data_IF_108907110323
#
_entry.id   IF_108907110323
#
_cell.length_a   1.000
_cell.length_b   1.000
_cell.length_c   1.000
_cell.angle_alpha   90.00
_cell.angle_beta   90.00
_cell.angle_gamma   90.00
#
_symmetry.space_group_name_H-M   'P 1'
#
loop_
_entity.id
_entity.type
_entity.pdbx_description
1 polymer ?
#
# COMPACT_ATOMS: atom_id res chain seq x y z
N UNK A 1 41.29 26.82 -9.92
CA UNK A 1 40.08 26.02 -10.39
C UNK A 1 39.11 27.37 -11.09
N UNK A 2 39.18 27.14 -12.32
CA UNK A 2 38.16 28.14 -12.63
C UNK A 2 37.22 27.46 -13.57
N UNK A 3 36.02 27.17 -12.76
CA UNK A 3 34.99 26.52 -13.32
C UNK A 3 34.35 27.40 -13.75
N UNK A 4 33.74 28.13 -14.64
CA UNK A 4 33.10 29.15 -15.01
C UNK A 4 31.32 28.52 -14.54
N UNK A 5 30.50 29.22 -13.63
CA UNK A 5 28.91 28.65 -13.33
C UNK A 5 28.31 28.52 -14.38
N UNK A 6 28.03 27.18 -14.58
CA UNK A 6 26.79 26.92 -15.41
C UNK A 6 25.34 27.77 -14.66
N UNK A 7 25.23 28.47 -15.99
CA UNK A 7 24.12 29.39 -15.78
C UNK A 7 23.38 29.14 -16.57
N UNK A 8 22.77 28.19 -16.06
CA UNK A 8 21.31 27.53 -17.38
C UNK A 8 20.34 28.58 -16.73
N UNK A 9 19.77 29.09 -17.83
CA UNK A 9 18.91 30.53 -17.50
C UNK A 9 17.55 29.93 -17.33
N UNK A 10 16.54 30.32 -17.06
CA UNK A 10 14.98 30.02 -16.66
C UNK A 10 14.21 29.36 -18.07
N UNK A 11 14.68 29.93 -19.48
CA UNK A 11 14.68 28.97 -20.44
C UNK A 11 15.14 28.02 -20.92
N UNK A 12 15.89 27.38 -20.43
CA UNK A 12 16.40 26.09 -20.42
C UNK A 12 16.10 25.11 -19.65
N UNK A 13 15.14 25.36 -19.01
CA UNK A 13 14.76 24.52 -17.75
C UNK A 13 13.45 23.89 -18.24
N UNK A 14 13.15 23.39 -19.50
CA UNK A 14 12.23 22.70 -20.09
C UNK A 14 11.59 21.55 -18.85
N UNK A 15 10.25 21.26 -18.17
CA UNK A 15 10.03 20.70 -17.08
C UNK A 15 10.54 19.62 -17.54
N UNK A 16 11.39 18.74 -16.58
CA UNK A 16 11.88 17.92 -16.54
C UNK A 16 10.99 16.69 -16.73
N UNK A 17 9.96 17.11 -15.95
CA UNK A 17 8.31 15.88 -16.48
C UNK A 17 7.36 16.68 -16.41
N UNK A 18 6.30 16.56 -17.00
CA UNK A 18 4.99 16.97 -17.15
C UNK A 18 4.48 16.20 -16.38
N UNK A 19 2.93 16.60 -15.92
CA UNK A 19 1.99 16.14 -14.93
C UNK A 19 1.89 14.26 -15.43
N UNK A 20 1.82 14.64 -17.10
CA UNK A 20 1.31 13.44 -18.16
C UNK A 20 2.24 12.48 -17.46
N UNK A 21 3.55 13.23 -17.97
CA UNK A 21 4.66 12.06 -17.94
C UNK A 21 4.41 11.19 -16.88
N UNK A 22 4.52 11.97 -15.66
CA UNK A 22 4.40 11.29 -14.36
C UNK A 22 3.31 10.57 -14.14
N UNK A 23 2.17 10.50 -14.68
CA UNK A 23 0.96 9.71 -14.46
C UNK A 23 1.54 9.14 -15.46
N UNK A 24 2.01 9.00 -16.55
CA UNK A 24 2.25 7.66 -18.05
C UNK A 24 3.00 6.73 -16.38
N UNK A 25 4.14 7.20 -16.11
CA UNK A 25 5.01 6.63 -15.64
C UNK A 25 4.77 5.68 -14.57
N UNK A 26 3.61 6.26 -13.99
CA UNK A 26 3.10 5.61 -12.75
C UNK A 26 2.57 4.64 -13.01
N UNK A 27 1.62 4.88 -14.11
CA UNK A 27 0.39 3.80 -14.89
C UNK A 27 1.67 2.89 -15.85
N UNK A 28 2.54 2.93 -16.13
CA UNK A 28 3.28 1.66 -16.70
C UNK A 28 4.11 1.28 -16.12
N UNK A 29 4.23 1.65 -14.90
CA UNK A 29 5.01 0.92 -13.34
C UNK A 29 3.84 -0.03 -12.97
N UNK A 30 2.73 0.45 -12.75
CA UNK A 30 1.47 -0.27 -12.43
C UNK A 30 0.79 -1.61 -13.67
N UNK A 31 1.41 -0.92 -15.02
CA UNK A 31 0.48 -2.14 -15.84
C UNK A 31 2.06 -2.98 -15.96
N UNK A 32 3.54 -2.43 -15.78
CA UNK A 32 4.43 -3.39 -15.93
C UNK A 32 4.48 -4.59 -14.71
N UNK A 33 3.76 -3.88 -13.77
CA UNK A 33 3.99 -5.33 -12.81
C UNK A 33 2.31 -6.13 -12.68
N UNK A 34 1.35 -5.41 -13.44
CA UNK A 34 0.26 -5.65 -13.78
C UNK A 34 -0.18 -6.93 -14.96
N UNK A 35 0.41 -6.59 -15.90
CA UNK A 35 0.48 -6.67 -17.31
C UNK A 35 0.17 -8.25 -18.27
N UNK A 36 0.98 -8.74 -17.26
CA UNK A 36 1.24 -10.16 -17.84
C UNK A 36 0.49 -10.98 -17.28
N UNK A 37 -0.41 -10.81 -15.31
CA UNK A 37 -1.34 -11.55 -14.80
C UNK A 37 -2.69 -11.47 -14.63
N UNK A 38 -2.89 -9.90 -15.28
CA UNK A 38 -4.26 -9.98 -15.55
C UNK A 38 -5.02 -10.53 -16.63
N UNK A 39 -4.32 -11.31 -17.65
CA UNK A 39 -4.90 -12.01 -18.46
C UNK A 39 -5.01 -13.36 -18.65
N UNK A 40 -4.19 -13.72 -17.47
CA UNK A 40 -3.97 -15.20 -17.05
C UNK A 40 -5.21 -15.35 -15.51
N UNK A 41 -5.47 -14.65 -15.01
CA UNK A 41 -5.97 -14.21 -13.65
C UNK A 41 -7.85 -14.13 -14.03
N UNK A 42 -8.14 -13.32 -15.35
CA UNK A 42 -8.98 -13.55 -16.16
C UNK A 42 -9.80 -15.03 -16.70
N UNK A 43 -9.06 -15.46 -17.36
CA UNK A 43 -8.88 -16.97 -17.88
C UNK A 43 -8.70 -17.82 -16.63
N UNK A 44 -8.74 -18.10 -15.15
CA UNK A 44 -7.95 -18.72 -14.27
C UNK A 44 -9.65 -18.18 -13.68
N UNK A 45 -10.04 -17.27 -13.29
CA UNK A 45 -11.30 -17.09 -12.80
C UNK A 45 -12.70 -17.52 -13.45
N UNK A 46 -12.42 -17.88 -14.63
CA UNK A 46 -13.19 -18.65 -15.81
C UNK A 46 -13.03 -20.59 -15.04
N UNK A 47 -11.97 -20.83 -14.45
CA UNK A 47 -11.54 -22.31 -14.55
C UNK A 47 -11.78 -22.17 -13.04
N UNK A 48 -11.57 -21.90 -12.07
CA UNK A 48 -11.62 -22.32 -10.98
C UNK A 48 -13.58 -22.58 -10.00
N UNK A 49 -14.16 -23.27 -11.00
CA UNK A 49 -15.49 -23.46 -10.42
C UNK A 49 -15.55 -24.48 -9.83
N UNK A 50 -14.84 -25.18 -9.60
CA UNK A 50 -15.12 -26.46 -8.70
C UNK A 50 -14.19 -26.16 -7.26
N UNK A 51 -15.19 -25.13 -6.68
CA UNK A 51 -14.73 -25.47 -4.88
C UNK A 51 -14.86 -23.92 -4.28
N UNK A 52 -15.30 -23.28 -5.11
CA UNK A 52 -15.63 -21.60 -4.42
C UNK A 52 -16.76 -22.12 -3.42
N UNK A 53 -17.00 -21.42 -2.62
CA UNK A 53 -18.55 -21.68 -2.02
C UNK A 53 -19.53 -20.50 -2.23
N UNK A 54 -21.22 -20.81 -2.40
CA UNK A 54 -21.83 -19.39 -2.65
C UNK A 54 -21.72 -18.87 -1.71
N UNK A 55 -22.10 -17.55 -2.06
CA UNK A 55 -22.62 -16.50 -0.94
C UNK A 55 -23.24 -16.87 0.14
N UNK A 56 -24.53 -17.80 0.41
CA UNK A 56 -25.01 -17.98 1.42
C UNK A 56 -24.57 -19.07 1.96
N UNK A 57 -23.37 -19.96 2.27
CA UNK A 57 -22.72 -21.18 2.50
C UNK A 57 -21.28 -20.08 3.78
N UNK A 58 -20.86 -18.76 2.37
CA UNK A 58 -19.29 -18.31 2.87
C UNK A 58 -20.13 -16.66 3.93
N UNK A 59 -21.56 -16.35 3.90
CA UNK A 59 -21.74 -15.48 4.41
C UNK A 59 -21.67 -15.02 6.01
N UNK A 60 -22.10 -15.98 6.55
CA UNK A 60 -21.97 -16.09 8.01
C UNK A 60 -20.56 -16.29 8.63
N UNK A 61 -19.78 -17.19 7.96
CA UNK A 61 -18.40 -17.23 8.44
C UNK A 61 -17.89 -15.72 8.08
N UNK A 62 -18.05 -14.97 7.28
CA UNK A 62 -17.81 -13.62 6.09
C UNK A 62 -17.99 -12.55 7.49
N UNK A 63 -18.94 -12.62 7.75
CA UNK A 63 -19.50 -12.12 9.03
C UNK A 63 -18.50 -11.85 10.39
N UNK A 64 -18.35 -13.20 10.73
CA UNK A 64 -17.73 -13.71 11.61
C UNK A 64 -16.26 -13.05 11.87
N UNK A 65 -15.80 -13.31 10.74
CA UNK A 65 -14.44 -12.67 10.30
C UNK A 65 -14.29 -11.33 10.24
N UNK A 66 -15.30 -10.37 9.97
CA UNK A 66 -15.41 -9.01 10.19
C UNK A 66 -16.02 -8.30 11.49
N UNK A 67 -16.25 -9.12 12.26
CA UNK A 67 -16.65 -8.81 13.57
C UNK A 67 -14.83 -9.34 14.16
N UNK A 68 -14.28 -10.59 14.17
CA UNK A 68 -12.71 -10.57 14.37
C UNK A 68 -12.32 -9.57 14.16
N UNK A 69 -12.02 -8.75 13.25
CA UNK A 69 -10.82 -7.82 12.40
C UNK A 69 -11.76 -6.31 13.26
N UNK A 70 -13.01 -6.59 14.06
CA UNK A 70 -13.44 -5.42 14.79
C UNK A 70 -14.43 -4.15 13.98
N UNK A 71 -14.99 -4.92 12.45
CA UNK A 71 -15.65 -4.12 11.38
C UNK A 71 -17.32 -4.38 11.66
N UNK A 72 -17.61 -3.48 12.15
CA UNK A 72 -18.96 -3.53 12.31
C UNK A 72 -19.96 -3.02 11.70
N UNK A 73 -20.85 -3.28 10.89
CA UNK A 73 -22.06 -2.63 10.18
C UNK A 73 -22.67 -1.80 11.06
N UNK A 74 -22.42 -0.38 11.42
CA UNK A 74 -23.05 0.65 12.04
C UNK A 74 -23.06 1.90 10.87
N UNK A 75 -23.62 3.00 10.89
CA UNK A 75 -24.36 4.12 10.15
C UNK A 75 -23.16 4.99 9.45
N UNK A 76 -22.07 5.05 10.09
CA UNK A 76 -20.92 5.75 10.25
C UNK A 76 -19.82 4.73 9.18
N UNK A 77 -20.04 3.96 9.27
CA UNK A 77 -18.72 2.75 8.83
C UNK A 77 -19.53 2.12 8.06
N UNK A 78 -20.75 2.00 7.60
CA UNK A 78 -21.50 0.83 6.32
C UNK A 78 -20.23 0.68 5.06
N UNK A 79 -19.66 1.75 4.52
CA UNK A 79 -19.09 1.68 3.06
C UNK A 79 -17.99 0.85 3.43
N UNK A 80 -17.23 0.87 4.45
CA UNK A 80 -16.17 -0.09 5.24
C UNK A 80 -16.51 -1.10 5.68
N UNK A 81 -17.90 -1.58 5.87
CA UNK A 81 -17.85 -3.05 5.92
C UNK A 81 -18.03 -3.56 5.15
N UNK A 82 -18.64 -3.01 4.07
CA UNK A 82 -19.20 -3.60 2.85
C UNK A 82 -18.09 -3.52 1.96
N UNK A 83 -16.87 -2.91 1.71
CA UNK A 83 -16.08 -2.64 1.19
C UNK A 83 -15.10 -3.88 1.74
N UNK A 84 -14.98 -4.17 3.02
CA UNK A 84 -14.32 -5.54 3.60
C UNK A 84 -15.38 -7.13 3.33
N UNK A 85 -16.62 -7.07 3.51
CA UNK A 85 -17.08 -7.53 3.31
C UNK A 85 -17.29 -8.39 1.57
N UNK A 86 -16.55 -7.27 0.79
CA UNK A 86 -16.73 -7.50 -0.30
C UNK A 86 -15.12 -8.04 -0.99
N UNK A 87 -14.30 -7.80 -0.16
CA UNK A 87 -12.83 -8.07 -0.43
C UNK A 87 -12.63 -10.01 0.36
N UNK A 88 -13.21 -10.50 0.87
CA UNK A 88 -13.52 -11.47 1.77
C UNK A 88 -14.14 -12.42 0.51
N UNK A 89 -15.20 -11.93 -0.44
CA UNK A 89 -15.69 -12.31 -1.36
C UNK A 89 -14.92 -12.42 -2.86
N UNK A 90 -13.97 -11.99 -2.74
CA UNK A 90 -13.11 -11.75 -3.67
C UNK A 90 -12.04 -12.70 -3.08
N UNK A 91 -11.26 -13.01 -1.97
CA UNK A 91 -10.93 -14.14 -1.55
C UNK A 91 -11.36 -15.03 -1.91
N UNK A 92 -12.47 -15.48 -1.48
CA UNK A 92 -13.18 -16.59 -1.57
C UNK A 92 -13.50 -17.16 -3.00
N UNK A 93 -13.21 -16.42 -4.12
CA UNK A 93 -13.69 -16.58 -5.94
C UNK A 93 -15.11 -16.43 -5.41
N UNK A 94 -16.06 -15.72 -4.80
CA UNK A 94 -17.24 -15.59 -4.85
C UNK A 94 -17.82 -14.32 -6.07
N UNK A 95 -18.84 -14.94 -7.42
CA UNK A 95 -18.69 -13.96 -8.24
C UNK A 95 -19.21 -12.59 -7.82
N UNK A 96 -19.13 -11.70 -8.47
CA UNK A 96 -19.56 -10.32 -8.58
C UNK A 96 -21.27 -10.07 -8.00
N UNK A 97 -22.02 -10.89 -9.32
CA UNK A 97 -22.83 -10.95 -8.97
C UNK A 97 -23.87 -11.40 -7.82
N UNK A 98 -23.28 -12.78 -7.31
CA UNK A 98 -23.99 -13.30 -6.10
C UNK A 98 -23.38 -12.08 -5.19
N UNK A 99 -22.29 -11.35 -5.25
CA UNK A 99 -21.88 -10.81 -3.48
C UNK A 99 -22.47 -9.20 -3.65
N UNK A 100 -23.08 -9.07 -4.79
CA UNK A 100 -23.64 -7.64 -5.04
C UNK A 100 -25.03 -8.13 -4.92
N UNK A 101 -25.28 -8.57 -5.14
CA UNK A 101 -27.09 -9.53 -4.69
C UNK A 101 -27.69 -9.51 -3.06
N UNK A 102 -26.03 -10.51 -2.52
CA UNK A 102 -26.10 -10.71 -1.47
C UNK A 102 -26.37 -9.05 -0.67
N UNK A 103 -25.49 -8.11 -0.63
CA UNK A 103 -24.80 -7.06 -0.02
C UNK A 103 -26.02 -6.30 -0.41
N UNK A 104 -26.91 -6.02 -1.48
CA UNK A 104 -28.27 -5.28 -1.80
C UNK A 104 -29.40 -5.26 -1.18
N UNK A 105 -29.29 -6.90 -0.89
CA UNK A 105 -30.43 -7.48 0.06
C UNK A 105 -30.14 -7.40 1.84
N UNK A 106 -29.00 -7.38 1.95
CA UNK A 106 -28.58 -7.41 3.03
C UNK A 106 -28.30 -5.95 4.23
N UNK A 107 -27.73 -5.38 3.08
CA UNK A 107 -26.86 -4.01 3.79
C UNK A 107 -27.48 -2.80 3.14
N UNK A 108 -28.17 -2.77 1.44
CA UNK A 108 -28.86 -1.91 0.90
C UNK A 108 -29.85 -1.49 1.38
N UNK A 109 -30.89 -2.01 2.33
CA UNK A 109 -32.68 -1.66 2.94
C UNK A 109 -31.91 -0.44 2.98
N UNK A 110 -30.78 -0.15 3.71
CA UNK A 110 -30.33 1.31 4.66
C UNK A 110 -29.50 2.45 4.18
N UNK A 111 -28.96 1.36 2.88
CA UNK A 111 -27.85 2.41 1.92
C UNK A 111 -27.82 1.99 0.36
N UNK A 112 -28.29 3.22 -0.05
CA UNK A 112 -28.29 3.09 -1.60
C UNK A 112 -26.94 3.05 -2.35
N UNK A 113 -25.50 2.65 -1.66
CA UNK A 113 -24.46 3.11 -1.94
C UNK A 113 -23.65 1.69 -2.44
N UNK A 114 -24.27 1.01 -2.13
CA UNK A 114 -23.70 -0.93 -1.17
C UNK A 114 -23.33 -1.16 -2.91
N UNK A 115 -24.49 -1.69 -3.52
CA UNK A 115 -23.90 -1.72 -4.90
C UNK A 115 -22.61 -1.34 -5.54
N UNK A 116 -22.59 -0.38 -5.64
CA UNK A 116 -21.26 0.78 -5.89
C UNK A 116 -20.12 0.44 -5.17
N UNK A 117 -20.11 0.43 -3.83
CA UNK A 117 -19.09 -0.48 -2.97
C UNK A 117 -18.37 -1.43 -3.66
N UNK A 118 -19.33 -2.48 -3.62
CA UNK A 118 -18.88 -3.96 -3.79
C UNK A 118 -18.56 -3.71 -5.30
N UNK A 119 -19.02 -3.34 -6.61
CA UNK A 119 -18.79 -3.41 -7.93
C UNK A 119 -17.35 -2.33 -7.92
N UNK A 120 -16.63 -1.68 -7.22
CA UNK A 120 -15.92 -1.10 -7.14
C UNK A 120 -14.48 -1.57 -6.41
N UNK A 121 -14.63 -2.43 -5.37
CA UNK A 121 -13.92 -3.43 -4.81
C UNK A 121 -13.65 -4.46 -5.80
N UNK A 122 -14.51 -5.03 -6.68
CA UNK A 122 -14.49 -5.80 -7.47
C UNK A 122 -13.93 -6.06 -8.86
N UNK A 123 -12.95 -4.50 -9.24
CA UNK A 123 -12.06 -3.73 -9.95
C UNK A 123 -10.25 -4.92 -9.42
N UNK A 124 -10.48 -5.11 -8.49
CA UNK A 124 -9.22 -5.78 -8.25
C UNK A 124 -9.30 -6.86 -7.96
N UNK A 125 -9.26 -7.85 -8.81
CA UNK A 125 -9.04 -8.94 -9.03
C UNK A 125 -7.99 -9.95 -8.59
N UNK A 126 -6.99 -9.47 -8.47
CA UNK A 126 -5.28 -10.00 -8.22
C UNK A 126 -5.14 -11.18 -7.27
N UNK A 127 -6.43 -10.72 -6.19
CA UNK A 127 -6.51 -12.03 -4.92
C UNK A 127 -7.92 -12.79 -5.60
N UNK A 128 -8.17 -12.59 -6.42
CA UNK A 128 -9.98 -13.85 -6.84
C UNK A 128 -9.33 -15.54 -6.65
N UNK A 129 -10.43 -15.94 -5.28
CA UNK A 129 -10.06 -17.11 -5.01
C UNK A 129 -8.69 -18.04 -4.63
N UNK A 130 -7.89 -16.99 -3.92
CA UNK A 130 -7.02 -17.68 -3.31
C UNK A 130 -6.94 -18.09 -2.26
N UNK A 131 -8.33 -17.93 -1.49
CA UNK A 131 -8.53 -18.79 -0.38
C UNK A 131 -9.49 -19.63 -0.13
N UNK A 132 -9.18 -21.11 -0.21
CA UNK A 132 -10.33 -22.53 0.54
C UNK A 132 -10.95 -22.08 1.72
N UNK A 133 -12.82 -22.20 1.27
CA UNK A 133 -13.58 -22.62 2.28
C UNK A 133 -13.65 -23.92 2.80
N UNK A 134 -13.42 -23.93 3.81
CA UNK A 134 -14.07 -25.56 4.74
C UNK A 134 -15.19 -25.68 4.61
N UNK A 135 -15.72 -26.64 4.52
CA UNK A 135 -17.32 -27.17 4.87
C UNK A 135 -16.96 -27.64 6.10
N UNK A 136 -18.34 -27.91 7.13
CA UNK A 136 -18.62 -28.52 8.07
C UNK A 136 -17.84 -29.78 7.66
N UNK A 137 -16.76 -30.40 8.63
CA UNK A 137 -16.89 -32.50 8.25
C UNK A 137 -15.61 -31.96 7.17
N UNK A 138 -15.48 -31.18 6.56
CA UNK A 138 -14.08 -31.43 5.65
C UNK A 138 -12.80 -31.59 6.85
N UNK A 139 -12.25 -32.87 6.98
CA UNK A 139 -11.57 -32.46 7.99
C UNK A 139 -10.25 -32.38 7.69
N UNK A 140 -9.50 -31.44 8.03
CA UNK A 140 -8.35 -31.14 8.01
C UNK A 140 -7.17 -32.14 8.17
N UNK A 141 -7.22 -33.73 6.95
CA UNK A 141 -6.63 -34.21 7.30
C UNK A 141 -5.35 -34.20 6.27
N UNK A 142 -4.07 -34.23 6.76
CA UNK A 142 -2.59 -34.45 6.54
C UNK A 142 -1.74 -32.93 6.75
N UNK A 143 -0.78 -32.98 5.86
CA UNK A 143 0.25 -31.62 6.35
C UNK A 143 -0.99 -30.45 5.83
N UNK A 144 -0.30 -29.42 5.95
CA UNK A 144 -1.47 -28.49 5.80
C UNK A 144 -0.64 -27.61 4.43
N UNK A 145 -1.84 -27.01 3.45
CA UNK A 145 -1.15 -26.78 2.23
C UNK A 145 -0.38 -25.26 2.35
N UNK A 146 0.59 -24.97 1.66
CA UNK A 146 0.90 -23.39 1.91
C UNK A 146 0.10 -22.58 1.62
N UNK A 147 -1.45 -23.19 1.13
CA UNK A 147 -2.24 -22.13 0.61
C UNK A 147 -3.29 -21.62 1.90
N UNK A 148 -3.67 -22.98 2.68
CA UNK A 148 -4.26 -22.80 4.13
C UNK A 148 -3.10 -22.10 5.30
N UNK A 149 -1.78 -22.09 5.27
CA UNK A 149 -0.91 -21.39 5.77
C UNK A 149 -1.22 -20.22 5.43
N UNK A 150 -1.25 -19.77 3.99
CA UNK A 150 -0.76 -18.27 3.84
C UNK A 150 -2.44 -17.68 4.00
N UNK A 151 -3.78 -18.70 3.92
CA UNK A 151 -5.03 -17.94 4.74
C UNK A 151 -4.89 -17.96 5.82
N UNK A 152 -4.38 -19.09 6.93
CA UNK A 152 -4.44 -18.05 8.29
C UNK A 152 -3.53 -17.02 8.61
N UNK A 153 -2.35 -16.78 8.29
CA UNK A 153 -1.55 -15.57 8.11
C UNK A 153 -2.69 -14.74 8.12
N UNK A 154 -2.90 -14.47 6.55
CA UNK A 154 -4.09 -13.43 6.27
C UNK A 154 -4.99 -12.93 7.58
N UNK A 155 -5.76 -14.26 7.71
CA UNK A 155 -7.05 -13.76 8.72
C UNK A 155 -6.39 -13.33 10.00
N UNK A 156 -5.32 -13.66 10.40
CA UNK A 156 -4.47 -12.74 11.72
C UNK A 156 -3.33 -11.53 11.50
N UNK A 157 -2.74 -11.87 10.26
CA UNK A 157 -1.81 -10.99 10.59
C UNK A 157 -2.12 -10.12 9.44
N UNK A 158 -1.44 -8.44 8.98
CA UNK A 158 -1.09 -8.25 7.57
C UNK A 158 0.64 -8.03 7.57
N UNK A 159 1.06 -7.96 6.32
CA UNK A 159 2.34 -8.24 6.15
C UNK A 159 2.75 -7.25 4.98
N UNK A 160 3.68 -6.62 5.36
CA UNK A 160 4.36 -6.11 3.81
C UNK A 160 5.98 -5.92 3.76
N UNK A 161 6.49 -5.33 2.84
CA UNK A 161 7.98 -5.39 2.79
C UNK A 161 8.29 -3.56 2.80
N UNK A 162 8.84 -3.06 3.55
CA UNK A 162 9.07 -1.93 3.10
C UNK A 162 9.65 -1.75 2.55
N UNK A 163 9.98 -1.03 1.54
CA UNK A 163 11.40 -0.66 0.42
C UNK A 163 12.09 0.19 0.63
N UNK A 164 11.73 1.30 1.50
CA UNK A 164 12.89 2.21 1.81
C UNK A 164 13.96 1.62 2.83
N UNK A 165 13.26 0.50 3.82
CA UNK A 165 14.66 -0.27 4.23
C UNK A 165 15.09 -1.63 4.01
N UNK A 166 13.83 -2.13 3.48
CA UNK A 166 14.21 -3.48 2.99
C UNK A 166 13.40 -4.46 3.92
N UNK A 167 13.20 -3.69 5.29
CA UNK A 167 13.00 -4.92 6.08
C UNK A 167 11.22 -5.30 5.90
N UNK A 168 10.90 -6.61 6.70
CA UNK A 168 9.27 -7.00 6.64
C UNK A 168 8.80 -6.58 7.85
N UNK A 169 7.24 -6.29 7.93
CA UNK A 169 6.70 -5.62 8.78
C UNK A 169 5.67 -6.06 8.88
N UNK A 170 4.70 -6.42 10.40
CA UNK A 170 3.88 -7.20 10.09
C UNK A 170 2.71 -5.92 11.60
N UNK A 171 1.64 -6.43 10.83
CA UNK A 171 0.14 -5.94 11.68
C UNK A 171 -0.28 -6.76 12.29
N UNK A 172 -1.26 -6.65 13.40
CA UNK A 172 -2.28 -7.96 13.81
C UNK A 172 -3.74 -7.11 12.90
N UNK A 173 -4.42 -8.33 12.53
CA UNK A 173 -5.94 -7.71 12.29
C UNK A 173 -7.00 -7.93 13.35
N UNK A 174 -6.17 -8.51 14.20
CA UNK A 174 -7.65 -9.12 15.13
C UNK A 174 -7.25 -7.95 16.03
N UNK A 175 -8.47 -7.00 16.61
CA UNK A 175 -8.38 -5.80 17.45
C UNK A 175 -8.44 -6.22 18.76
N UNK A 176 -9.19 -7.67 19.24
CA UNK A 176 -9.42 -7.34 20.51
C UNK A 176 -7.92 -7.95 21.51
N UNK A 177 -7.62 -8.88 20.77
CA UNK A 177 -6.16 -9.60 21.43
C UNK A 177 -4.73 -9.34 20.24
N UNK A 178 -5.20 -8.33 19.85
CA UNK A 178 -3.80 -8.20 18.65
C UNK A 178 -2.78 -8.03 19.40
N UNK A 179 -1.84 -8.79 19.51
CA UNK A 179 -0.19 -8.86 19.60
C UNK A 179 0.62 -7.53 19.12
N UNK A 180 0.26 -7.12 18.26
CA UNK A 180 1.02 -6.14 16.97
C UNK A 180 0.25 -4.84 16.78
N UNK A 181 -0.67 -4.67 17.62
CA UNK A 181 -1.91 -3.26 16.88
C UNK A 181 -1.28 -1.81 15.80
N UNK A 182 0.18 -2.24 15.96
CA UNK A 182 1.04 -1.27 14.49
C UNK A 182 1.70 -2.09 13.90
N UNK A 183 2.13 -1.47 12.95
CA UNK A 183 3.25 -2.10 12.01
C UNK A 183 4.36 -2.22 12.79
N UNK A 184 5.26 -3.41 12.85
CA UNK A 184 6.26 -3.52 13.44
C UNK A 184 7.22 -4.41 12.77
N UNK A 185 8.60 -3.98 12.84
CA UNK A 185 9.86 -4.74 12.04
C UNK A 185 9.56 -6.29 12.59
N UNK A 186 9.39 -7.31 11.36
CA UNK A 186 9.69 -9.12 12.02
C UNK A 186 11.21 -9.05 12.30
N UNK A 187 11.43 -9.60 13.04
CA UNK A 187 12.77 -9.82 14.10
C UNK A 187 12.18 -11.92 14.16
N UNK A 188 13.14 -12.63 14.47
CA UNK A 188 13.24 -14.19 14.59
C UNK A 188 12.28 -14.08 16.51
N UNK A 189 12.20 -13.63 17.07
CA UNK A 189 11.28 -13.33 17.88
C UNK A 189 9.76 -12.94 17.26
N UNK A 190 9.26 -12.46 16.86
CA UNK A 190 7.88 -12.09 15.95
C UNK A 190 7.45 -13.61 14.93
N UNK A 191 8.78 -13.67 14.46
CA UNK A 191 8.83 -14.85 13.43
C UNK A 191 8.27 -16.10 13.78
N UNK A 192 8.89 -16.11 14.97
CA UNK A 192 8.79 -18.05 16.21
C UNK A 192 7.76 -17.61 16.96
N UNK A 193 7.12 -16.54 17.65
CA UNK A 193 6.08 -16.23 17.87
C UNK A 193 4.56 -16.52 16.82
N UNK A 194 4.95 -16.34 15.59
CA UNK A 194 3.58 -16.32 15.01
C UNK A 194 3.58 -18.19 14.53
N UNK A 195 4.89 -18.60 14.52
CA UNK A 195 4.89 -19.94 13.73
C UNK A 195 4.14 -20.42 15.54
N UNK A 196 4.37 -20.11 16.53
CA UNK A 196 3.76 -21.17 17.76
C UNK A 196 2.32 -21.20 17.46
N UNK A 197 1.65 -19.50 17.71
CA UNK A 197 0.47 -19.47 17.38
C UNK A 197 -0.22 -20.34 15.97
N UNK A 198 0.47 -20.73 15.04
CA UNK A 198 0.44 -21.44 14.29
C UNK A 198 0.11 -22.89 14.62
N UNK A 199 1.18 -23.26 15.46
CA UNK A 199 1.36 -24.70 15.25
C UNK A 199 0.22 -25.15 16.64
N UNK A 200 -0.11 -24.19 17.15
CA UNK A 200 -1.25 -24.40 18.45
C UNK A 200 -2.65 -23.92 17.96
N UNK A 201 -3.07 -23.20 16.74
CA UNK A 201 -3.96 -23.60 16.02
C UNK A 201 -3.94 -25.15 15.06
N UNK A 202 -3.21 -25.72 15.32
CA UNK A 202 -2.93 -27.05 14.32
C UNK A 202 -2.43 -27.06 13.20
N UNK A 203 -1.74 -26.42 12.89
CA UNK A 203 -0.90 -25.93 11.70
C UNK A 203 0.44 -25.78 11.47
N UNK A 204 0.55 -27.35 11.74
CA UNK A 204 2.04 -28.03 12.04
C UNK A 204 3.09 -27.75 11.01
N UNK A 205 3.88 -26.67 10.88
CA UNK A 205 4.68 -26.45 9.88
C UNK A 205 6.05 -26.43 10.09
N UNK A 206 6.86 -26.76 9.13
CA UNK A 206 8.22 -26.33 9.63
C UNK A 206 8.16 -25.06 9.77
N UNK A 207 9.36 -23.93 10.50
CA UNK A 207 9.46 -23.00 10.89
C UNK A 207 10.21 -22.18 9.57
N UNK A 208 10.89 -22.92 8.51
CA UNK A 208 11.71 -22.62 7.30
C UNK A 208 10.51 -22.28 6.78
N UNK A 209 9.20 -22.86 6.88
CA UNK A 209 8.47 -22.93 5.19
C UNK A 209 7.68 -21.47 5.79
N UNK A 210 7.20 -20.75 7.13
CA UNK A 210 6.94 -19.32 7.16
C UNK A 210 7.87 -18.49 7.01
N UNK A 211 8.95 -18.54 7.24
CA UNK A 211 9.70 -17.73 6.58
C UNK A 211 9.91 -17.67 5.35
N UNK A 212 10.09 -18.59 4.19
CA UNK A 212 9.79 -18.25 3.06
C UNK A 212 8.65 -18.14 2.71
N UNK A 213 7.71 -18.11 3.24
CA UNK A 213 6.20 -17.23 3.00
C UNK A 213 6.22 -15.82 3.18
N UNK A 214 6.93 -15.40 4.23
CA UNK A 214 6.54 -14.00 4.46
C UNK A 214 7.96 -13.34 3.70
N UNK A 215 9.06 -14.06 3.27
CA UNK A 215 10.06 -13.57 2.63
C UNK A 215 9.87 -13.34 0.95
N UNK A 216 8.58 -13.66 0.60
CA UNK A 216 8.27 -13.71 -0.95
C UNK A 216 7.38 -12.76 -1.29
N UNK A 217 7.06 -12.62 -2.37
CA UNK A 217 5.60 -11.88 -2.70
C UNK A 217 4.30 -11.82 -2.11
N UNK A 218 4.30 -12.71 -1.06
CA UNK A 218 3.04 -12.67 -0.03
C UNK A 218 3.08 -11.54 1.02
N UNK A 219 4.48 -11.02 1.06
CA UNK A 219 4.55 -9.52 1.70
C UNK A 219 4.61 -8.60 0.84
N UNK A 220 3.21 -7.37 0.32
CA UNK A 220 3.11 -6.56 -0.48
C UNK A 220 4.23 -5.52 -0.33
N UNK A 221 4.75 -5.19 -1.39
CA UNK A 221 5.83 -4.23 -1.25
C UNK A 221 4.90 -2.25 -0.88
N UNK A 222 5.29 -1.51 0.54
CA UNK A 222 5.23 -0.82 0.90
C UNK A 222 6.33 0.31 0.38
N UNK A 223 5.82 1.63 -0.13
CA UNK A 223 6.47 2.86 -0.03
C UNK A 223 6.43 3.73 1.21
N UNK A 224 6.89 4.18 2.58
CA UNK A 224 6.56 4.80 2.89
C UNK A 224 6.26 6.31 2.79
N UNK A 225 7.65 6.10 2.09
CA UNK A 225 7.66 7.96 1.27
C UNK A 225 6.73 8.00 0.18
N UNK A 226 6.22 7.27 -0.50
CA UNK A 226 4.94 7.45 -2.05
C UNK A 226 4.11 7.73 -1.04
N UNK A 227 3.51 7.01 -0.46
CA UNK A 227 2.30 6.94 0.69
C UNK A 227 2.65 8.29 1.54
N UNK A 228 3.27 8.41 2.14
CA UNK A 228 3.20 10.14 2.88
C UNK A 228 3.36 10.62 2.21
N UNK A 229 4.07 11.15 0.80
CA UNK A 229 3.47 12.10 -0.45
C UNK A 229 2.20 12.11 -0.95
N UNK A 230 1.30 10.92 -1.26
CA UNK A 230 0.14 10.97 -1.47
C UNK A 230 -0.71 11.38 -0.45
N UNK A 231 -0.40 11.39 1.05
CA UNK A 231 -1.43 11.47 2.11
C UNK A 231 -1.44 13.57 2.14
N UNK A 232 -0.33 13.78 1.69
CA UNK A 232 -0.30 15.40 1.69
C UNK A 232 -1.46 16.03 0.91
N UNK A 233 -1.66 16.92 1.68
CA UNK A 233 -3.30 18.08 0.64
C UNK A 233 -2.42 19.19 -0.28
N UNK A 234 -3.53 18.66 -1.33
CA UNK A 234 -2.84 19.30 -2.60
C UNK A 234 -2.48 20.64 -2.61
N UNK A 235 -1.48 21.21 -2.61
CA UNK A 235 -1.39 22.34 -2.95
C UNK A 235 -1.81 23.09 -4.18
N UNK A 236 -2.50 24.54 -4.20
CA UNK A 236 -2.78 25.19 -5.25
C UNK A 236 -2.06 26.12 -5.44
N UNK A 237 -1.81 26.51 -6.82
CA UNK A 237 -1.09 27.26 -7.31
C UNK A 237 -2.04 29.19 -7.08
N UNK A 238 -1.77 29.69 -6.26
CA UNK A 238 -2.33 31.01 -6.53
C UNK A 238 -3.25 31.27 -5.35
N UNK A 239 -3.21 30.15 -4.41
CA UNK A 239 -4.11 29.71 -3.25
C UNK A 239 -3.49 29.91 -2.03
N UNK A 240 -2.31 28.58 -2.26
CA UNK A 240 -1.35 28.36 -1.20
C UNK A 240 -0.27 29.59 -1.74
N UNK A 241 0.72 29.59 -0.06
CA UNK A 241 1.74 30.06 -0.10
C UNK A 241 3.02 29.42 -1.10
N UNK A 242 4.37 29.92 -1.48
CA UNK A 242 5.50 29.09 -1.87
C UNK A 242 5.78 28.66 -0.07
N UNK A 243 5.83 27.79 0.58
CA UNK A 243 6.42 27.24 1.80
C UNK A 243 7.77 27.00 1.87
N UNK A 244 8.28 26.62 0.44
CA UNK A 244 10.03 26.59 -0.07
C UNK A 244 10.40 27.81 0.31
N UNK A 245 10.07 29.12 -0.47
CA UNK A 245 10.18 30.31 -0.31
C UNK A 245 10.27 30.91 0.94
N UNK A 246 9.34 30.48 1.92
CA UNK A 246 9.07 30.86 3.22
C UNK A 246 9.85 30.19 4.38
N UNK A 247 10.97 28.88 3.74
CA UNK A 247 11.43 28.25 4.60
C UNK A 247 13.11 28.45 4.39
N UNK A 248 13.17 29.19 2.80
CA UNK A 248 14.38 29.88 2.55
C UNK A 248 14.91 30.98 3.19
N UNK A 249 13.70 32.07 3.85
CA UNK A 249 13.75 33.26 4.06
C UNK A 249 14.04 32.80 5.79
N UNK A 250 13.68 31.92 6.05
CA UNK A 250 14.32 31.98 7.73
C UNK A 250 15.52 31.65 7.74
N UNK A 251 16.20 31.49 6.99
CA UNK A 251 18.16 31.35 7.25
C UNK A 251 18.39 32.36 6.08
N UNK A 252 18.86 33.91 7.22
CA UNK A 252 19.50 35.00 6.49
C UNK A 252 20.97 34.09 6.20
N UNK A 253 21.37 35.37 4.72
CA UNK A 253 22.22 35.16 4.03
C UNK A 253 23.09 36.32 4.18
N UNK A 254 23.94 35.91 4.54
CA UNK A 254 25.71 37.10 4.71
C UNK A 254 25.29 37.52 3.17
N UNK A 255 25.72 38.89 3.06
CA UNK A 255 25.45 39.43 1.31
C UNK A 255 27.03 39.49 1.22
N UNK A 256 27.40 39.33 0.48
CA UNK A 256 28.88 38.59 -0.55
C UNK A 256 29.05 40.49 -1.55
N UNK A 257 30.20 41.01 -1.33
CA UNK A 257 30.83 42.37 -1.69
C UNK A 257 30.44 42.34 -2.84
N UNK A 258 29.93 41.55 -3.44
CA UNK A 258 30.29 41.22 -4.98
C UNK A 258 28.70 40.99 -5.65
N UNK A 259 27.91 40.46 -4.98
CA UNK A 259 26.65 40.11 -5.31
C UNK A 259 25.37 40.95 -4.61
N UNK A 260 24.84 41.32 -5.61
CA UNK A 260 23.55 42.34 -5.39
C UNK A 260 22.41 40.96 -5.11
N UNK A 261 21.81 41.14 -4.21
CA UNK A 261 20.49 39.87 -4.20
C UNK A 261 20.98 38.36 -3.91
N UNK A 262 21.84 37.91 -3.15
CA UNK A 262 22.10 37.36 -2.15
C UNK A 262 21.32 36.49 -1.71
N UNK A 263 20.36 37.49 -0.88
CA UNK A 263 18.87 36.12 -0.55
C UNK A 263 18.30 35.52 -1.30
N UNK A 264 17.77 36.59 -2.69
CA UNK A 264 17.04 35.89 -4.00
C UNK A 264 18.07 35.04 -4.91
N UNK A 265 19.03 34.45 -4.96
CA UNK A 265 20.05 33.83 -5.30
C UNK A 265 19.96 32.47 -4.57
N UNK A 266 19.70 32.23 -3.15
CA UNK A 266 19.82 31.44 -2.06
C UNK A 266 18.53 30.95 -2.55
N UNK A 267 17.49 31.54 -2.41
CA UNK A 267 15.82 31.33 -2.43
C UNK A 267 15.80 30.56 -3.69
N UNK A 268 17.07 30.92 -4.80
CA UNK A 268 16.61 30.37 -6.47
C UNK A 268 17.00 28.64 -6.15
N UNK A 269 18.33 28.68 -5.40
CA UNK A 269 19.38 27.50 -5.82
C UNK A 269 18.59 26.49 -4.40
N UNK A 270 18.48 26.80 -3.30
CA UNK A 270 17.80 26.11 -2.57
C UNK A 270 16.29 25.24 -2.92
N UNK A 271 15.39 25.84 -3.61
CA UNK A 271 14.48 25.34 -3.82
C UNK A 271 14.99 24.51 -5.22
N UNK A 272 15.83 24.45 -6.18
CA UNK A 272 16.06 23.77 -7.37
C UNK A 272 16.59 22.57 -6.43
N UNK A 273 17.38 23.18 -5.24
CA UNK A 273 18.22 21.44 -4.30
C UNK A 273 17.36 20.43 -3.43
N UNK A 274 15.85 21.12 -3.54
CA UNK A 274 14.81 20.55 -2.71
C UNK A 274 13.91 19.92 -3.73
N UNK A 275 14.00 20.47 -4.86
CA UNK A 275 13.03 19.66 -5.84
C UNK A 275 13.47 18.79 -6.40
N UNK A 276 15.54 18.85 -6.68
CA UNK A 276 15.89 17.61 -7.52
C UNK A 276 16.49 16.76 -6.18
N UNK A 277 15.91 17.20 -5.02
CA UNK A 277 15.70 15.79 -3.83
C UNK A 277 14.69 15.05 -3.79
N UNK A 278 13.67 15.72 -4.07
CA UNK A 278 12.14 14.87 -3.70
C UNK A 278 12.12 14.53 -5.38
N UNK A 279 12.45 14.74 -6.17
CA UNK A 279 13.02 14.32 -7.78
C UNK A 279 13.35 13.02 -7.18
N UNK A 280 14.94 12.62 -7.11
CA UNK A 280 15.38 11.63 -6.73
C UNK A 280 14.97 10.43 -5.72
N UNK A 281 14.13 10.77 -4.81
CA UNK A 281 13.66 10.27 -3.99
C UNK A 281 12.57 9.44 -4.58
N UNK A 282 11.51 10.21 -5.89
CA UNK A 282 10.21 9.63 -6.48
C UNK A 282 11.19 9.03 -7.32
N UNK A 283 11.87 8.99 -8.06
CA UNK A 283 11.91 8.21 -9.23
C UNK A 283 13.04 7.49 -9.57
N UNK A 284 14.07 6.90 -8.56
CA UNK A 284 14.64 6.24 -8.87
C UNK A 284 15.71 6.29 -9.30
N UNK A 285 15.72 7.17 -10.39
CA UNK A 285 16.65 7.09 -11.53
C UNK A 285 17.44 8.61 -11.89
N UNK A 286 16.66 9.12 -11.00
CA UNK A 286 18.10 10.71 -10.75
C UNK A 286 18.14 10.87 -9.67
N UNK A 287 20.01 10.64 -9.64
CA UNK A 287 20.37 10.86 -8.78
C UNK A 287 20.80 12.46 -8.55
N UNK A 288 20.61 13.00 -7.01
CA UNK A 288 20.88 14.29 -6.98
C UNK A 288 22.49 14.14 -6.64
N UNK A 289 23.16 15.39 -7.22
CA UNK A 289 24.41 14.70 -6.79
C UNK A 289 24.88 15.94 -5.88
N UNK A 290 23.70 17.05 -6.06
CA UNK A 290 24.28 18.63 -5.23
C UNK A 290 23.82 18.40 -3.81
N UNK A 291 24.94 18.69 -3.12
CA UNK A 291 25.30 18.89 -1.41
C UNK A 291 24.74 20.66 -1.20
N UNK A 292 23.97 21.06 -0.41
CA UNK A 292 23.95 22.18 0.29
C UNK A 292 24.30 22.00 1.50
N UNK A 293 26.04 22.91 1.64
CA UNK A 293 26.58 23.38 2.56
C UNK A 293 26.23 25.06 3.35
N UNK A 294 25.97 24.68 4.59
CA UNK A 294 25.74 26.13 5.45
C UNK A 294 27.23 26.22 5.87
N UNK A 295 27.48 27.01 5.64
CA UNK A 295 28.76 27.82 6.06
C UNK A 295 28.21 29.21 6.98
N UNK A 296 28.72 28.94 8.48
CA UNK A 296 28.25 30.07 9.84
C UNK A 296 29.94 30.30 10.16
N UNK A 297 29.99 31.50 10.92
CA UNK A 297 30.97 31.97 11.95
C UNK A 297 30.62 30.88 13.45
N UNK A 298 31.40 30.14 13.51
CA UNK A 298 31.28 29.59 15.11
C UNK A 298 31.24 29.99 15.95
#
# INVERSE_FOLDING_TARGET
>A
WDAEPFALGPKDLKPLYTKKALQAKYSARRNAKGGKRSSKVKEEAKSSDKGAPTIEEAASHIKELLDLWGYRFEPEHHNEYVWHFADICIYYGIPLEEAQSYADREFGTSYQDTASVVKSRYKHLHKFGIWHFYRQGEGRSGKPSVRSIKQWLLTHYLFRRNELTGFYEVESRIVLDGKYPDWVRIDDNIENSIWSEMDESGLHLPEKTLHNIINSDFSEPFDPLDDYLRSLPKWKKGEDPDYIDQLADRIEVENLPDYEHTQSLFRYFFKKWLVAMVVAWVTLKVVNQMILIFVGKG
#
